data_IF_601858339114
#
_entry.id   IF_601858339114
#
_cell.length_a   1.000
_cell.length_b   1.000
_cell.length_c   1.000
_cell.angle_alpha   90.00
_cell.angle_beta   90.00
_cell.angle_gamma   90.00
#
_symmetry.space_group_name_H-M   'P 1'
#
loop_
_entity.id
_entity.type
_entity.pdbx_description
1 polymer ?
#
# COMPACT_ATOMS: atom_id res chain seq x y z
N UNK A 1 -13.62 9.44 -26.02
CA UNK A 1 -14.30 9.33 -25.07
C UNK A 1 -14.95 8.41 -24.22
N UNK A 2 -13.64 8.13 -23.41
CA UNK A 2 -13.96 6.38 -23.08
C UNK A 2 -14.29 6.84 -21.28
N UNK A 3 -15.85 6.74 -20.97
CA UNK A 3 -16.22 6.44 -19.66
C UNK A 3 -16.10 5.02 -19.44
N UNK A 4 -14.66 5.38 -18.37
CA UNK A 4 -14.20 4.07 -17.92
C UNK A 4 -14.76 4.07 -16.15
N UNK A 5 -15.96 2.89 -16.18
CA UNK A 5 -16.91 2.59 -14.81
C UNK A 5 -15.65 2.76 -13.66
N UNK A 6 -14.88 4.08 -13.07
CA UNK A 6 -14.59 3.67 -12.08
C UNK A 6 -15.10 2.84 -10.88
N UNK A 7 -15.48 1.42 -11.05
CA UNK A 7 -16.19 0.73 -9.70
C UNK A 7 -15.11 0.71 -8.62
N UNK A 8 -15.15 1.55 -7.57
CA UNK A 8 -14.29 1.28 -6.55
C UNK A 8 -14.35 -0.33 -5.94
N UNK A 9 -13.72 -0.88 -5.93
CA UNK A 9 -13.34 -2.43 -5.62
C UNK A 9 -12.02 -3.12 -5.10
N UNK A 10 -11.26 -2.55 -3.73
CA UNK A 10 -11.03 -4.07 -3.05
C UNK A 10 -11.33 -4.15 -1.81
N UNK A 11 -12.12 -4.91 -1.01
CA UNK A 11 -13.09 -5.77 -1.59
C UNK A 11 -14.49 -5.28 -2.36
N UNK A 12 -15.30 -6.00 -2.73
CA UNK A 12 -16.44 -5.51 -2.22
C UNK A 12 -17.33 -5.79 -1.00
N UNK A 13 -18.02 -5.20 -0.19
CA UNK A 13 -17.91 -4.55 0.85
C UNK A 13 -18.42 -6.15 1.66
N UNK A 14 -19.23 -6.93 0.36
CA UNK A 14 -20.24 -8.08 0.82
C UNK A 14 -18.79 -9.08 1.05
N UNK A 15 -17.98 -9.46 0.38
CA UNK A 15 -16.87 -10.48 0.67
C UNK A 15 -15.94 -10.06 2.05
N UNK A 16 -15.60 -8.90 2.09
CA UNK A 16 -14.92 -8.61 3.17
C UNK A 16 -15.85 -9.07 4.96
N UNK A 17 -17.03 -8.27 4.73
CA UNK A 17 -17.61 -8.86 6.17
C UNK A 17 -17.94 -10.18 5.97
N UNK A 18 -17.48 -11.23 5.34
CA UNK A 18 -18.01 -12.67 5.15
C UNK A 18 -16.70 -13.02 5.53
N UNK A 19 -15.16 -12.27 5.06
CA UNK A 19 -14.21 -12.83 5.52
C UNK A 19 -13.85 -12.51 6.91
N UNK A 20 -14.45 -11.46 7.28
CA UNK A 20 -13.94 -10.91 8.92
C UNK A 20 -14.80 -11.92 9.99
N UNK A 21 -16.14 -12.26 9.56
CA UNK A 21 -16.94 -13.13 10.47
C UNK A 21 -16.48 -14.15 10.44
N UNK A 22 -15.87 -15.40 9.15
CA UNK A 22 -15.13 -16.07 9.45
C UNK A 22 -13.88 -16.33 10.14
N UNK A 23 -12.96 -15.37 10.04
CA UNK A 23 -11.74 -14.61 10.75
C UNK A 23 -11.76 -15.34 12.69
N UNK A 24 -12.87 -14.14 12.61
CA UNK A 24 -13.69 -13.90 14.19
C UNK A 24 -14.04 -15.18 14.81
N UNK A 25 -15.11 -15.82 13.63
CA UNK A 25 -15.73 -17.22 14.20
C UNK A 25 -14.13 -18.13 14.36
N UNK A 26 -13.22 -18.19 13.29
CA UNK A 26 -12.04 -19.10 13.10
C UNK A 26 -11.48 -19.01 14.49
N UNK A 27 -10.76 -17.40 14.88
CA UNK A 27 -10.58 -17.52 16.50
C UNK A 27 -11.11 -17.47 17.70
N UNK A 28 -12.03 -17.52 17.58
CA UNK A 28 -13.16 -18.13 18.27
C UNK A 28 -12.92 -19.84 18.68
N UNK A 29 -13.01 -20.36 17.66
CA UNK A 29 -12.93 -21.93 17.60
C UNK A 29 -11.35 -22.33 18.07
N UNK A 30 -10.73 -21.94 17.61
CA UNK A 30 -9.33 -21.94 17.78
C UNK A 30 -8.17 -21.14 18.55
N UNK A 31 -9.03 -21.14 20.46
CA UNK A 31 -8.54 -20.67 21.59
C UNK A 31 -6.71 -21.24 21.54
N UNK A 32 -6.63 -21.90 21.62
CA UNK A 32 -5.28 -22.75 21.69
C UNK A 32 -4.31 -21.86 20.99
N UNK A 33 -4.46 -20.96 19.53
CA UNK A 33 -3.67 -20.21 18.92
C UNK A 33 -4.21 -18.74 19.35
N UNK A 34 -2.72 -18.41 20.32
CA UNK A 34 -2.97 -17.10 21.45
C UNK A 34 -2.33 -16.05 20.12
N UNK A 35 -3.17 -16.03 19.06
CA UNK A 35 -2.71 -14.52 18.81
C UNK A 35 -2.52 -13.23 19.22
N UNK A 36 -1.54 -12.36 19.06
CA UNK A 36 -1.37 -11.49 20.30
C UNK A 36 -1.96 -9.85 19.38
N UNK A 37 -1.77 -9.95 17.92
CA UNK A 37 -2.09 -9.32 17.30
C UNK A 37 -3.59 -9.52 15.97
N UNK A 38 -4.60 -9.90 16.37
CA UNK A 38 -5.36 -10.46 15.18
C UNK A 38 -5.78 -9.22 14.15
N UNK A 39 -5.78 -8.22 14.62
CA UNK A 39 -5.98 -6.82 13.88
C UNK A 39 -5.21 -6.66 12.77
N UNK A 40 -4.22 -6.89 13.26
CA UNK A 40 -2.69 -6.92 12.30
C UNK A 40 -2.19 -7.82 11.86
N UNK A 41 -2.49 -8.92 11.75
CA UNK A 41 -2.74 -9.88 11.10
C UNK A 41 -3.80 -9.82 9.78
N UNK A 42 -5.02 -9.81 10.39
CA UNK A 42 -6.21 -9.93 9.62
C UNK A 42 -5.84 -8.40 8.33
N UNK A 43 -5.63 -7.16 8.67
CA UNK A 43 -5.12 -6.45 8.02
C UNK A 43 -4.17 -7.04 6.75
N UNK A 44 -3.18 -7.05 7.45
CA UNK A 44 -2.08 -7.27 6.12
C UNK A 44 -2.53 -8.67 5.10
N UNK A 45 -3.52 -9.57 5.99
CA UNK A 45 -3.84 -11.08 5.51
C UNK A 45 -4.59 -10.84 4.51
N UNK A 46 -5.78 -10.32 4.86
CA UNK A 46 -6.94 -10.52 4.24
C UNK A 46 -7.59 -8.93 3.43
N UNK A 47 -6.62 -7.79 4.33
CA UNK A 47 -7.14 -6.20 3.49
C UNK A 47 -6.20 -5.84 2.25
N UNK A 48 -5.00 -5.96 2.46
CA UNK A 48 -4.14 -5.28 1.97
C UNK A 48 -3.81 -6.70 0.76
N UNK A 49 -2.95 -6.26 -0.04
CA UNK A 49 -2.79 -6.95 -1.86
C UNK A 49 -1.08 -8.61 -0.80
N UNK A 50 -0.93 -7.41 0.36
CA UNK A 50 0.84 -8.28 1.11
C UNK A 50 0.83 -9.40 0.65
N UNK A 51 -0.18 -10.39 0.68
CA UNK A 51 0.15 -12.07 1.02
C UNK A 51 0.40 -11.98 -0.81
N UNK A 52 -0.02 -11.46 -1.68
CA UNK A 52 -0.04 -11.89 -3.30
C UNK A 52 1.40 -10.99 -3.82
N UNK A 53 2.08 -9.86 -3.10
CA UNK A 53 2.96 -9.25 -3.83
C UNK A 53 3.56 -9.62 -4.55
N UNK A 54 4.71 -11.01 -3.83
CA UNK A 54 5.49 -11.38 -4.56
C UNK A 54 5.55 -12.39 -6.00
N UNK A 55 4.33 -12.83 -5.92
CA UNK A 55 3.49 -13.20 -7.48
C UNK A 55 3.10 -12.09 -8.35
N UNK A 56 2.41 -11.20 -7.67
CA UNK A 56 2.04 -9.77 -9.05
C UNK A 56 3.35 -9.44 -9.25
N UNK A 57 4.38 -9.25 -8.48
CA UNK A 57 6.09 -8.73 -9.10
C UNK A 57 6.41 -9.78 -9.96
N UNK A 58 6.18 -11.33 -9.87
CA UNK A 58 6.92 -12.04 -10.81
C UNK A 58 5.72 -12.41 -12.23
N UNK A 59 4.80 -11.96 -12.01
CA UNK A 59 4.08 -11.98 -13.14
C UNK A 59 4.38 -11.03 -13.88
N UNK A 60 4.56 -9.62 -13.22
CA UNK A 60 5.15 -8.26 -14.36
C UNK A 60 6.39 -8.91 -15.18
N UNK A 61 7.02 -9.46 -13.84
CA UNK A 61 8.41 -9.82 -14.57
C UNK A 61 8.19 -10.74 -15.87
N UNK A 62 7.51 -11.09 -16.06
CA UNK A 62 7.42 -12.61 -16.68
C UNK A 62 6.40 -11.90 -18.36
N UNK A 63 5.46 -11.41 -18.27
CA UNK A 63 4.66 -10.37 -18.88
C UNK A 63 5.31 -9.18 -19.73
N UNK A 64 6.25 -8.61 -19.12
CA UNK A 64 7.57 -7.36 -19.93
C UNK A 64 8.55 -8.50 -20.13
N UNK A 65 8.79 -9.41 -20.19
CA UNK A 65 10.04 -10.05 -20.93
C UNK A 65 11.39 -10.15 -20.12
N UNK A 66 11.17 -9.48 -18.94
CA UNK A 66 12.35 -9.40 -18.07
C UNK A 66 12.52 -10.98 -17.35
N UNK A 67 11.87 -12.00 -17.19
CA UNK A 67 12.05 -13.33 -16.62
C UNK A 67 11.65 -14.57 -17.75
N UNK A 68 12.49 -15.48 -17.74
CA UNK A 68 11.91 -16.87 -18.98
C UNK A 68 11.00 -17.93 -17.85
N UNK A 69 11.56 -18.05 -16.51
CA UNK A 69 11.48 -18.77 -15.30
C UNK A 69 9.80 -18.66 -14.80
N UNK A 70 9.56 -20.05 -15.09
CA UNK A 70 7.55 -20.05 -14.67
C UNK A 70 7.93 -20.41 -12.82
N UNK A 71 9.54 -20.42 -12.45
CA UNK A 71 9.89 -20.57 -10.99
C UNK A 71 9.57 -19.10 -9.91
N UNK A 72 9.27 -19.12 -9.04
CA UNK A 72 8.51 -18.01 -8.30
C UNK A 72 9.69 -17.33 -7.17
N UNK A 73 10.94 -15.91 -7.56
CA UNK A 73 11.91 -16.28 -7.29
C UNK A 73 11.79 -15.55 -6.02
N UNK A 74 12.77 -16.26 -4.84
CA UNK A 74 12.62 -15.64 -3.51
C UNK A 74 12.79 -14.17 -3.61
N UNK A 75 11.89 -13.65 -2.26
CA UNK A 75 11.93 -12.13 -2.17
C UNK A 75 12.40 -10.88 -2.04
N UNK A 76 14.43 -11.83 -2.27
CA UNK A 76 15.69 -10.74 -2.58
C UNK A 76 15.97 -10.78 -4.07
N UNK A 77 15.48 -12.03 -4.63
CA UNK A 77 15.45 -11.87 -6.53
C UNK A 77 14.73 -10.99 -6.88
N UNK A 78 13.44 -11.65 -6.37
CA UNK A 78 12.43 -10.33 -7.14
C UNK A 78 12.73 -9.28 -6.73
N UNK A 79 12.89 -8.55 -5.89
CA UNK A 79 13.29 -6.85 -5.36
C UNK A 79 14.49 -6.57 -7.09
N UNK A 80 15.36 -7.83 -6.81
CA UNK A 80 17.05 -7.46 -7.57
C UNK A 80 17.18 -7.23 -8.89
N UNK A 81 16.12 -8.35 -9.11
CA UNK A 81 15.02 -8.52 -10.92
C UNK A 81 14.65 -7.22 -10.97
N UNK A 82 13.28 -7.01 -10.32
CA UNK A 82 12.75 -5.50 -10.59
C UNK A 82 13.70 -4.38 -10.96
N UNK A 83 14.82 -4.63 -9.94
CA UNK A 83 15.42 -2.98 -9.86
C UNK A 83 16.51 -3.03 -11.17
N UNK A 84 17.13 -4.06 -11.89
CA UNK A 84 17.75 -4.32 -12.91
C UNK A 84 16.75 -3.69 -14.35
N UNK A 85 15.77 -4.76 -14.12
CA UNK A 85 14.13 -4.37 -15.36
C UNK A 85 13.76 -3.02 -15.36
N UNK A 86 13.28 -2.50 -14.27
CA UNK A 86 12.29 -1.50 -14.05
C UNK A 86 12.25 -0.76 -13.20
N UNK A 87 13.22 0.10 -12.74
CA UNK A 87 12.96 1.00 -11.13
C UNK A 87 12.29 1.92 -11.12
N UNK A 88 11.20 1.99 -12.16
CA UNK A 88 9.69 2.39 -11.71
C UNK A 88 8.80 1.79 -10.80
N UNK A 89 8.96 0.39 -11.55
CA UNK A 89 8.14 -0.27 -10.92
C UNK A 89 8.83 -1.02 -9.59
N UNK A 90 9.99 -1.17 -9.52
CA UNK A 90 9.91 -1.19 -8.06
C UNK A 90 9.57 -0.31 -6.86
N UNK A 91 9.80 1.21 -7.65
CA UNK A 91 9.28 1.67 -6.41
C UNK A 91 8.12 1.54 -6.30
N UNK A 92 7.41 1.85 -7.25
CA UNK A 92 5.61 1.81 -7.11
C UNK A 92 5.30 0.67 -6.19
N UNK A 93 6.14 -0.57 -6.46
CA UNK A 93 5.80 -2.05 -6.06
C UNK A 93 6.11 -2.32 -4.37
N UNK A 94 7.02 -1.14 -3.94
CA UNK A 94 7.71 -1.29 -2.71
C UNK A 94 6.33 -0.47 -1.71
N UNK A 95 5.69 -0.02 -1.84
CA UNK A 95 4.85 0.73 -1.84
C UNK A 95 3.58 0.28 -1.75
N UNK A 96 2.96 -0.07 -2.75
CA UNK A 96 1.76 -0.74 -3.41
C UNK A 96 1.53 -1.96 -2.26
N UNK A 97 2.59 -3.05 -2.08
CA UNK A 97 2.30 -3.95 -0.75
C UNK A 97 1.83 -3.84 0.52
N UNK A 98 1.63 -2.22 0.78
CA UNK A 98 1.29 -1.95 2.14
C UNK A 98 0.00 -0.85 2.13
N UNK A 99 -0.15 -0.67 0.85
CA UNK A 99 -1.39 0.27 1.11
C UNK A 99 -2.85 -0.70 0.86
N UNK A 100 -3.58 0.38 1.67
CA UNK A 100 -5.07 -0.29 2.03
C UNK A 100 -5.58 0.70 0.82
N UNK A 101 -5.24 2.27 0.21
CA UNK A 101 -5.57 3.11 -0.32
C UNK A 101 -4.50 3.79 -1.36
N UNK A 102 -4.84 3.80 -2.54
CA UNK A 102 -4.14 4.60 -3.32
C UNK A 102 -5.21 5.90 -4.36
N UNK A 103 -4.16 6.90 -4.12
CA UNK A 103 -5.27 8.18 -4.62
C UNK A 103 -4.75 8.82 -5.43
N UNK A 104 -5.06 9.98 -6.31
CA UNK A 104 -4.49 11.20 -6.79
C UNK A 104 -5.45 12.32 -6.37
N UNK A 105 -4.72 13.58 -5.41
CA UNK A 105 -5.57 14.09 -4.99
C UNK A 105 -4.68 15.80 -5.36
N UNK A 106 -5.52 16.77 -4.69
CA UNK A 106 -5.11 17.90 -4.27
C UNK A 106 -4.66 17.97 -2.83
N UNK A 107 -3.72 18.69 -2.78
CA UNK A 107 -3.62 19.17 -1.57
C UNK A 107 -3.95 20.48 -0.77
N UNK A 108 -5.18 20.19 -0.31
CA UNK A 108 -6.15 21.57 0.50
C UNK A 108 -5.01 22.25 1.55
N UNK A 109 -4.52 21.72 2.38
CA UNK A 109 -3.92 21.73 3.72
C UNK A 109 -3.04 20.95 4.09
N UNK A 110 -2.23 21.86 4.82
CA UNK A 110 -0.21 21.46 5.14
C UNK A 110 -0.05 22.16 6.76
N UNK A 111 -0.47 21.04 8.03
CA UNK A 111 0.13 21.88 9.36
C UNK A 111 1.00 20.86 9.65
N UNK A 112 2.11 21.12 10.89
CA UNK A 112 2.27 20.57 11.65
C UNK A 112 1.56 19.76 12.46
N UNK A 113 1.76 18.51 12.49
CA UNK A 113 1.51 17.51 13.47
C UNK A 113 1.07 18.21 14.93
N UNK A 114 0.21 18.91 16.07
CA UNK A 114 0.40 19.10 17.72
C UNK A 114 -0.69 18.51 18.15
N UNK A 115 -1.01 17.30 17.34
CA UNK A 115 -2.09 16.25 18.34
C UNK A 115 -0.72 14.85 18.46
N UNK A 116 -0.22 15.11 19.98
CA UNK A 116 0.57 13.72 20.03
C UNK A 116 -0.32 12.36 19.88
N UNK A 117 -0.86 11.27 19.26
CA UNK A 117 -1.60 10.65 19.63
C UNK A 117 -0.37 9.03 19.79
N UNK A 118 0.44 9.75 20.30
CA UNK A 118 2.03 8.30 20.29
C UNK A 118 2.29 7.78 18.86
N UNK A 119 1.81 8.48 17.94
CA UNK A 119 2.71 8.41 16.62
C UNK A 119 3.38 9.13 16.42
N UNK A 120 5.10 8.72 15.65
CA UNK A 120 5.96 9.55 14.98
C UNK A 120 5.72 10.16 13.66
N UNK A 121 4.57 11.03 13.77
CA UNK A 121 4.07 11.38 12.81
C UNK A 121 4.14 12.88 12.61
N UNK A 122 4.94 13.16 11.82
CA UNK A 122 5.30 15.12 11.86
C UNK A 122 4.74 16.16 10.72
N UNK A 123 3.73 15.62 10.02
CA UNK A 123 3.07 15.97 9.23
C UNK A 123 1.40 16.00 8.96
N UNK A 124 0.44 16.53 8.96
CA UNK A 124 -0.85 16.32 8.59
C UNK A 124 -0.81 17.17 7.36
N UNK A 125 -1.73 16.27 6.04
CA UNK A 125 -2.31 17.06 5.03
C UNK A 125 -4.23 16.98 5.19
N UNK A 126 -4.64 17.77 4.71
CA UNK A 126 -5.93 17.63 4.16
C UNK A 126 -5.66 17.33 2.60
N UNK A 127 -5.96 16.36 2.03
CA UNK A 127 -6.56 16.23 0.76
C UNK A 127 -7.88 15.63 0.18
N UNK A 128 -8.21 16.85 -0.82
CA UNK A 128 -9.44 16.32 -1.53
C UNK A 128 -8.90 15.29 -2.25
N UNK A 129 -9.63 13.99 -2.69
CA UNK A 129 -9.38 12.94 -3.39
C UNK A 129 -10.23 13.46 -4.85
N UNK A 130 -9.26 13.48 -5.98
CA UNK A 130 -10.22 13.53 -7.48
C UNK A 130 -9.84 12.52 -7.88
N UNK A 131 -9.01 11.57 -7.92
CA UNK A 131 -9.09 9.89 -8.80
C UNK A 131 -8.56 8.49 -7.59
N UNK A 132 -9.34 7.74 -7.72
CA UNK A 132 -9.43 6.37 -6.53
C UNK A 132 -8.66 5.45 -7.26
N UNK A 133 -7.28 5.36 -7.08
CA UNK A 133 -7.19 3.41 -7.71
C UNK A 133 -7.41 2.58 -7.57
N UNK A 134 -7.18 2.68 -6.13
CA UNK A 134 -7.90 1.02 -4.77
C UNK A 134 -7.74 1.83 -3.93
N UNK A 135 -8.84 0.83 -2.85
CA UNK A 135 -9.40 1.29 -2.12
C UNK A 135 -11.09 0.81 -2.16
N UNK A 136 -11.38 1.98 -0.61
CA UNK A 136 -13.15 2.65 -0.79
C UNK A 136 -13.32 3.63 -0.64
N UNK A 137 -12.32 5.08 -0.56
CA UNK A 137 -12.72 6.09 -1.07
C UNK A 137 -13.23 6.19 -2.31
N UNK A 138 -13.77 7.82 -2.38
CA UNK A 138 -14.42 7.88 -3.04
C UNK A 138 -13.92 10.04 -3.90
N UNK A 139 -14.35 9.77 -5.07
CA UNK A 139 -13.54 11.10 -5.79
C UNK A 139 -14.34 12.05 -5.30
N UNK A 140 -14.36 13.53 -4.47
CA UNK A 140 -14.29 14.21 -3.48
C UNK A 140 -14.40 14.38 -2.31
N UNK A 141 -14.17 13.22 -2.05
CA UNK A 141 -13.82 12.97 -0.14
C UNK A 141 -12.71 14.05 -0.02
N UNK A 142 -12.44 14.23 1.45
CA UNK A 142 -11.49 15.45 2.00
C UNK A 142 -11.04 14.29 2.99
N UNK A 143 -9.92 14.09 3.08
CA UNK A 143 -9.46 13.27 4.15
C UNK A 143 -8.41 13.58 4.89
N UNK A 144 -7.75 13.73 6.30
CA UNK A 144 -7.09 13.69 7.02
C UNK A 144 -5.54 12.67 6.44
N UNK A 145 -4.73 12.97 6.33
CA UNK A 145 -3.60 11.87 5.99
C UNK A 145 -2.60 12.98 7.06
N UNK A 146 -1.56 11.74 8.06
CA UNK A 146 -0.64 11.98 8.75
C UNK A 146 0.67 11.05 8.15
N UNK A 147 1.46 12.07 7.76
CA UNK A 147 2.85 11.57 6.73
C UNK A 147 4.38 11.61 8.24
N UNK A 148 4.51 10.24 8.08
CA UNK A 148 6.22 9.88 9.11
C UNK A 148 6.90 10.99 9.04
N UNK A 149 7.20 11.61 9.99
CA UNK A 149 7.80 13.16 10.10
C UNK A 149 9.16 12.54 10.29
N UNK A 150 10.43 13.07 9.05
CA UNK A 150 12.17 12.88 9.18
C UNK A 150 12.89 11.90 9.94
N UNK A 151 12.57 11.15 10.82
CA UNK A 151 12.95 10.36 11.71
C UNK A 151 12.92 8.51 11.36
N UNK A 152 11.63 8.64 10.92
CA UNK A 152 10.90 6.70 11.28
C UNK A 152 10.89 6.04 9.77
N UNK A 153 11.30 7.15 8.70
CA UNK A 153 10.96 6.98 7.17
C UNK A 153 12.86 5.98 6.59
N UNK A 154 13.27 5.49 6.91
CA UNK A 154 14.70 4.78 5.94
C UNK A 154 14.03 4.57 4.81
N UNK A 155 12.98 4.40 4.45
CA UNK A 155 12.07 4.26 2.93
C UNK A 155 11.55 4.76 1.88
N UNK A 156 11.54 5.86 2.29
CA UNK A 156 10.65 6.90 1.48
C UNK A 156 12.20 8.01 0.78
N UNK A 157 11.80 8.00 -0.42
CA UNK A 157 13.06 9.14 -1.30
C UNK A 157 13.13 10.73 -0.98
N UNK A 158 12.02 10.98 -0.03
CA UNK A 158 11.63 12.44 0.75
C UNK A 158 11.95 12.48 1.85
N UNK A 159 13.20 11.90 3.09
CA UNK A 159 13.02 11.59 4.29
C UNK A 159 13.53 12.70 4.97
N UNK A 160 13.07 13.82 4.57
CA UNK A 160 12.91 15.49 4.80
C UNK A 160 11.97 16.58 4.72
N UNK A 161 10.82 16.52 5.03
CA UNK A 161 9.58 17.29 4.79
C UNK A 161 9.28 16.94 3.13
N UNK A 162 7.85 16.09 2.95
CA UNK A 162 7.02 16.45 2.32
C UNK A 162 6.67 17.39 1.71
N UNK A 163 7.77 18.04 0.98
CA UNK A 163 7.61 19.73 0.57
C UNK A 163 6.13 20.27 -0.29
N UNK A 164 5.33 19.54 0.06
CA UNK A 164 4.42 19.67 -1.01
C UNK A 164 2.96 20.66 -0.04
N UNK A 165 2.86 21.84 -1.09
CA UNK A 165 1.76 23.03 -0.74
C UNK A 165 0.55 23.02 -0.99
N UNK A 166 -0.43 23.65 -0.65
CA UNK A 166 -1.39 24.02 -0.85
C UNK A 166 -1.38 24.03 -2.28
N UNK A 167 -2.29 23.48 -3.17
CA UNK A 167 -2.69 23.74 -4.45
C UNK A 167 -1.62 22.34 -5.15
N UNK A 168 -0.95 21.31 -4.27
CA UNK A 168 -0.41 20.60 -5.18
C UNK A 168 -1.44 19.19 -5.56
N UNK A 169 -1.42 19.04 -6.61
CA UNK A 169 -1.62 17.57 -7.12
C UNK A 169 -0.55 16.55 -6.59
N UNK A 170 -1.10 15.10 -5.96
CA UNK A 170 -0.08 14.51 -5.49
C UNK A 170 -1.05 12.86 -5.66
N UNK A 171 0.00 11.68 -5.94
CA UNK A 171 -0.19 10.71 -6.04
C UNK A 171 -0.01 9.87 -4.22
N UNK A 172 -0.63 8.99 -3.87
CA UNK A 172 -0.61 9.31 -2.58
C UNK A 172 -0.72 7.67 -2.28
N UNK A 173 0.31 6.73 -1.75
CA UNK A 173 -0.31 5.57 -0.81
C UNK A 173 -0.46 5.16 0.14
N UNK A 174 -1.69 4.98 0.51
CA UNK A 174 -1.91 5.22 2.47
C UNK A 174 -2.66 4.36 3.11
N UNK A 175 -2.24 3.78 3.96
CA UNK A 175 -2.52 2.60 5.20
C UNK A 175 -3.75 3.71 6.07
N UNK A 176 -4.87 2.53 6.13
CA UNK A 176 -5.74 3.07 7.31
C UNK A 176 -5.58 2.25 8.76
N UNK A 177 -4.87 1.36 8.89
CA UNK A 177 -4.34 0.80 9.86
C UNK A 177 -3.03 1.07 10.54
N UNK A 178 -3.02 1.32 12.12
CA UNK A 178 -1.64 2.07 12.10
C UNK A 178 0.02 1.09 11.96
N UNK A 179 0.90 1.47 11.09
CA UNK A 179 2.08 1.12 11.13
C UNK A 179 2.81 1.05 12.53
N UNK A 180 2.96 -0.86 13.02
CA UNK A 180 4.03 -0.70 14.41
C UNK A 180 5.29 0.05 14.20
N UNK A 181 5.33 0.84 13.90
CA UNK A 181 7.06 1.74 13.67
C UNK A 181 6.56 2.69 13.59
N UNK A 182 5.67 3.07 13.54
CA UNK A 182 5.29 4.37 13.46
C UNK A 182 3.93 5.06 14.37
N UNK A 183 3.36 4.23 14.98
CA UNK A 183 2.03 4.54 15.62
C UNK A 183 2.21 3.41 16.78
N UNK A 184 2.90 3.03 17.32
CA UNK A 184 3.06 1.71 18.20
C UNK A 184 1.95 1.93 19.47
N UNK A 185 1.46 3.14 19.71
CA UNK A 185 0.52 2.78 21.25
C UNK A 185 -0.53 2.93 20.10
N UNK A 186 -1.40 3.62 19.14
CA UNK A 186 -2.72 2.93 18.51
C UNK A 186 -2.29 1.35 17.99
N UNK A 187 -1.43 0.80 17.45
CA UNK A 187 -0.96 -0.53 16.93
C UNK A 187 -1.16 -1.08 18.11
N UNK A 188 -0.85 -1.20 19.43
CA UNK A 188 -1.20 -1.87 20.59
C UNK A 188 -2.37 -1.77 21.46
N UNK A 189 -2.93 -0.62 21.55
CA UNK A 189 -4.36 -0.53 21.79
C UNK A 189 -5.76 -1.16 20.70
N UNK A 190 -5.26 -1.30 19.92
CA UNK A 190 -6.08 -1.62 18.85
C UNK A 190 -5.83 -3.20 17.87
N UNK A 191 -4.97 -3.72 19.18
CA UNK A 191 -4.89 -4.44 18.28
C UNK A 191 -5.83 -6.19 18.79
N UNK A 192 -6.46 -5.93 18.99
CA UNK A 192 -7.77 -6.36 19.16
C UNK A 192 -8.94 -6.21 18.23
N UNK A 193 -8.68 -5.24 17.71
CA UNK A 193 -9.97 -4.69 16.96
C UNK A 193 -10.23 -4.93 15.79
N UNK A 194 -10.60 -5.88 15.08
CA UNK A 194 -10.22 -6.60 13.83
C UNK A 194 -11.64 -5.73 12.82
N UNK A 195 -10.71 -5.13 11.78
CA UNK A 195 -11.13 -4.12 10.74
C UNK A 195 -11.22 -2.52 11.28
N UNK A 196 -10.55 -2.38 12.20
CA UNK A 196 -10.52 -0.61 12.78
C UNK A 196 -9.48 0.02 11.80
N UNK A 197 -10.03 1.22 11.40
CA UNK A 197 -9.77 2.15 11.33
C UNK A 197 -9.55 3.43 12.10
N UNK A 198 -8.20 3.96 11.40
CA UNK A 198 -7.49 4.94 12.03
C UNK A 198 -8.96 6.48 11.83
N UNK A 199 -8.75 7.31 12.46
CA UNK A 199 -9.56 8.81 12.05
C UNK A 199 -8.51 9.48 11.13
N UNK A 200 -7.76 9.33 10.45
CA UNK A 200 -6.56 9.83 9.71
C UNK A 200 -5.94 8.47 9.06
N UNK A 201 -5.61 8.70 7.98
CA UNK A 201 -4.89 7.70 7.13
C UNK A 201 -3.00 7.95 7.23
N UNK A 202 -2.55 6.93 7.09
CA UNK A 202 -1.08 7.24 7.42
C UNK A 202 -0.28 6.94 5.88
N UNK A 203 0.47 8.24 5.61
CA UNK A 203 1.32 7.97 4.21
C UNK A 203 2.36 7.14 4.10
N UNK A 204 2.19 6.16 3.28
CA UNK A 204 3.35 5.44 3.30
C UNK A 204 4.50 5.75 2.04
N UNK A 205 3.83 6.40 0.71
CA UNK A 205 4.73 7.36 0.14
C UNK A 205 3.19 8.14 -0.45
N UNK A 206 4.40 9.10 -0.80
CA UNK A 206 3.49 10.69 -1.57
C UNK A 206 4.35 11.22 -2.47
N UNK A 207 3.55 11.57 -3.85
CA UNK A 207 4.51 12.02 -5.30
C UNK A 207 3.70 13.15 -5.45
N UNK A 208 4.87 14.21 -6.37
CA UNK A 208 4.07 15.31 -7.17
C UNK A 208 3.30 14.68 -8.09
N UNK A 209 2.39 15.19 -8.40
CA UNK A 209 2.30 14.53 -10.24
C UNK A 209 2.26 16.10 -10.67
N UNK A 210 2.99 16.26 -11.32
CA UNK A 210 3.28 17.62 -12.76
C UNK A 210 2.08 17.48 -13.83
N UNK A 211 2.32 18.12 -14.76
CA UNK A 211 1.59 18.00 -16.36
C UNK A 211 1.71 17.27 -17.20
N UNK A 212 3.24 17.02 -16.83
CA UNK A 212 3.92 15.60 -18.25
C UNK A 212 4.27 14.55 -17.13
N UNK A 213 4.61 14.61 -15.92
CA UNK A 213 6.04 14.17 -15.75
C UNK A 213 5.86 14.12 -13.99
N UNK A 214 6.05 14.04 -13.18
CA UNK A 214 6.47 13.11 -11.48
C UNK A 214 7.46 15.07 -11.42
N UNK A 215 7.47 16.26 -11.98
CA UNK A 215 8.47 17.27 -12.00
C UNK A 215 9.00 17.62 -10.60
N UNK A 216 10.18 18.36 -10.75
CA UNK A 216 10.61 19.02 -9.52
C UNK A 216 10.02 20.51 -9.54
N UNK A 217 9.70 21.56 -8.52
CA UNK A 217 9.60 22.67 -8.74
C UNK A 217 10.45 23.49 -9.30
N UNK A 218 10.63 24.05 -10.60
CA UNK A 218 11.96 24.92 -10.97
C UNK A 218 11.43 26.55 -10.40
N UNK A 219 12.78 26.58 -9.36
CA UNK A 219 13.11 28.33 -9.28
C UNK A 219 12.59 28.87 -7.93
N UNK A 220 13.12 28.75 -7.17
CA UNK A 220 14.31 29.76 -6.40
C UNK A 220 14.54 29.57 -5.17
N UNK A 221 15.95 29.34 -4.84
CA UNK A 221 16.78 28.83 -3.64
C UNK A 221 17.06 27.92 -3.27
N UNK A 222 18.34 27.86 -2.53
CA UNK A 222 19.28 26.59 -2.80
C UNK A 222 19.47 25.45 -1.96
N UNK A 223 19.47 24.29 -2.74
CA UNK A 223 20.42 23.07 -1.99
C UNK A 223 19.49 22.00 -3.12
N UNK A 224 20.49 21.45 -4.14
CA UNK A 224 21.35 20.51 -3.88
C UNK A 224 21.45 19.57 -3.16
N UNK A 225 20.38 18.27 -3.21
CA UNK A 225 20.46 17.06 -2.93
C UNK A 225 21.60 16.66 -3.56
N UNK A 226 22.54 16.65 -2.30
CA UNK A 226 23.95 16.01 -2.64
C UNK A 226 23.80 14.93 -2.19
N UNK A 227 24.50 13.66 -2.62
CA UNK A 227 24.39 12.45 -2.30
C UNK A 227 24.58 12.12 -0.76
N UNK A 228 24.00 11.32 -0.65
CA UNK A 228 24.78 9.93 0.45
C UNK A 228 24.12 8.84 0.47
N UNK A 229 24.79 7.80 0.59
CA UNK A 229 25.09 6.25 0.74
C UNK A 229 24.02 5.43 -0.19
N UNK A 230 24.54 4.64 -1.08
CA UNK A 230 23.87 4.40 -2.52
C UNK A 230 22.96 3.21 -1.91
N UNK A 231 21.33 3.57 -1.88
CA UNK A 231 20.54 2.36 -1.70
C UNK A 231 19.54 2.92 -3.01
N UNK A 232 18.74 1.61 -3.34
CA UNK A 232 17.95 2.27 -4.49
C UNK A 232 16.56 2.98 -4.46
N UNK A 233 16.70 3.82 -3.20
CA UNK A 233 15.91 4.79 -2.51
C UNK A 233 16.40 6.27 -2.46
N UNK A 234 17.75 6.28 -2.64
CA UNK A 234 17.86 7.96 -2.79
C UNK A 234 17.70 8.25 -4.34
N UNK A 235 17.39 7.75 -5.31
CA UNK A 235 16.78 8.30 -6.74
C UNK A 235 16.10 8.66 -6.74
N UNK A 236 15.47 10.38 -7.28
CA UNK A 236 14.36 10.97 -7.43
C UNK A 236 13.32 10.24 -8.55
N UNK A 237 12.24 9.79 -7.80
CA UNK A 237 11.16 9.63 -8.64
C UNK A 237 10.64 10.62 -9.70
N UNK A 238 11.17 10.30 -10.97
CA UNK A 238 10.89 11.12 -12.10
C UNK A 238 10.38 10.99 -13.07
N UNK A 239 9.49 10.15 -13.52
CA UNK A 239 9.27 9.26 -14.44
C UNK A 239 7.63 9.97 -15.02
N UNK A 240 7.49 9.54 -16.52
CA UNK A 240 6.13 10.22 -16.99
C UNK A 240 4.85 9.76 -16.77
N UNK A 241 3.85 10.57 -16.45
CA UNK A 241 2.77 9.86 -15.90
C UNK A 241 1.95 8.80 -16.35
N UNK A 242 1.71 9.00 -17.51
CA UNK A 242 0.90 7.55 -18.27
C UNK A 242 2.25 6.11 -18.19
N UNK A 243 3.73 6.14 -17.78
CA UNK A 243 4.08 4.85 -17.71
C UNK A 243 3.48 4.99 -15.72
N UNK A 244 3.90 5.60 -15.34
CA UNK A 244 3.35 5.19 -14.17
C UNK A 244 1.55 4.78 -14.14
N UNK A 245 1.04 5.56 -14.30
CA UNK A 245 -0.48 4.95 -14.98
C UNK A 245 -0.45 4.00 -15.55
N UNK A 246 -0.27 3.29 -16.35
CA UNK A 246 -0.35 2.09 -16.92
C UNK A 246 0.51 0.72 -15.90
N UNK A 247 1.63 1.29 -15.52
CA UNK A 247 2.20 0.49 -14.06
C UNK A 247 0.99 -0.04 -13.19
N UNK A 248 0.51 0.88 -12.75
CA UNK A 248 -0.38 1.20 -11.94
C UNK A 248 -1.50 0.76 -12.02
N UNK A 249 -2.02 0.81 -13.07
CA UNK A 249 -3.68 0.21 -13.42
C UNK A 249 -3.65 -1.66 -13.70
N UNK A 250 -2.26 -1.81 -13.90
CA UNK A 250 -1.95 -3.17 -14.63
C UNK A 250 -1.83 -3.83 -13.05
N UNK A 251 -0.73 -3.21 -12.27
CA UNK A 251 -0.91 -4.19 -11.18
C UNK A 251 -1.90 -4.22 -9.88
N UNK A 252 -2.52 -3.30 -10.12
CA UNK A 252 -4.15 -2.95 -9.07
C UNK A 252 -4.81 -3.86 -9.76
N UNK A 253 -5.08 -3.97 -11.27
CA UNK A 253 -6.06 -4.79 -11.69
C UNK A 253 -5.48 -6.62 -11.28
N UNK A 254 -4.47 -7.04 -11.33
CA UNK A 254 -3.67 -7.59 -10.91
C UNK A 254 -3.73 -8.58 -9.50
N UNK A 255 -3.77 -7.46 -8.76
CA UNK A 255 -4.24 -7.21 -6.95
C UNK A 255 -6.02 -7.72 -6.73
N UNK A 256 -6.37 -6.88 -7.47
CA UNK A 256 -8.08 -6.84 -7.49
C UNK A 256 -8.30 -8.45 -8.16
N UNK A 257 -7.76 -8.81 -9.49
CA UNK A 257 -8.14 -10.38 -9.71
C UNK A 257 -7.63 -11.34 -8.51
N UNK A 258 -6.54 -11.26 -7.84
CA UNK A 258 -6.07 -12.47 -6.95
C UNK A 258 -6.55 -12.12 -5.88
N UNK A 259 -6.98 -11.01 -5.56
CA UNK A 259 -8.13 -10.55 -4.24
C UNK A 259 -9.34 -11.42 -4.00
N UNK A 260 -10.21 -10.88 -5.22
CA UNK A 260 -11.18 -11.65 -5.43
C UNK A 260 -11.15 -13.32 -5.48
N UNK A 261 -9.89 -13.60 -5.90
CA UNK A 261 -10.07 -15.28 -6.22
C UNK A 261 -9.89 -15.76 -4.90
N UNK A 262 -8.89 -15.04 -4.28
CA UNK A 262 -8.46 -15.59 -2.76
C UNK A 262 -9.71 -15.53 -1.71
N UNK A 263 -10.71 -14.71 -1.95
CA UNK A 263 -11.84 -14.30 -1.32
C UNK A 263 -12.70 -15.53 -1.37
N UNK A 264 -12.74 -16.08 -2.96
CA UNK A 264 -13.70 -16.67 -3.29
C UNK A 264 -13.17 -18.38 -2.66
N UNK A 265 -11.47 -18.84 -2.32
CA UNK A 265 -11.00 -19.64 -2.03
C UNK A 265 -11.18 -19.85 -0.66
N UNK A 266 -11.70 -18.42 0.17
CA UNK A 266 -11.77 -19.00 1.87
C UNK A 266 -13.21 -19.50 1.67
N UNK A 267 -12.72 -20.48 3.28
CA UNK A 267 -13.77 -21.35 3.42
C UNK A 267 -13.83 -21.40 4.84
N UNK A 268 -14.49 -21.52 6.02
CA UNK A 268 -14.03 -21.86 7.26
C UNK A 268 -12.98 -22.72 7.95
N UNK A 269 -12.81 -24.20 6.81
CA UNK A 269 -11.96 -24.37 7.00
C UNK A 269 -10.62 -24.27 6.47
N UNK A 270 -10.68 -23.40 5.55
CA UNK A 270 -9.44 -23.01 5.36
C UNK A 270 -8.93 -21.69 6.27
N UNK A 271 -10.40 -20.80 6.67
CA UNK A 271 -9.63 -19.93 7.43
C UNK A 271 -8.78 -20.34 8.91
N UNK A 272 -9.58 -21.84 9.49
CA UNK A 272 -8.93 -22.24 10.80
C UNK A 272 -7.63 -22.80 10.11
N UNK A 273 -7.43 -23.21 8.75
CA UNK A 273 -5.75 -23.88 8.70
C UNK A 273 -5.03 -22.73 8.13
N UNK A 274 -5.41 -21.55 7.85
CA UNK A 274 -4.58 -20.26 7.99
C UNK A 274 -4.28 -19.89 9.27
N UNK A 275 -5.14 -19.47 10.14
CA UNK A 275 -4.81 -19.18 11.73
C UNK A 275 -4.17 -20.19 12.41
N UNK A 276 -4.27 -21.76 12.25
CA UNK A 276 -3.67 -22.26 13.00
C UNK A 276 -1.70 -22.63 12.06
N UNK A 277 -1.85 -22.00 11.26
CA UNK A 277 -0.47 -22.02 10.20
C UNK A 277 -0.23 -23.40 9.51
N UNK A 278 -1.63 -23.83 9.36
CA UNK A 278 -1.37 -25.52 8.62
C UNK A 278 -1.56 -25.23 6.93
N UNK A 279 -2.00 -24.12 6.65
CA UNK A 279 -1.82 -23.94 5.20
C UNK A 279 -1.14 -22.44 5.04
N UNK A 280 0.03 -22.68 4.48
CA UNK A 280 0.96 -21.88 4.33
C UNK A 280 0.96 -21.03 2.68
N UNK A 281 1.53 -19.80 2.66
CA UNK A 281 1.03 -18.80 2.21
C UNK A 281 0.90 -19.40 0.21
N UNK A 282 2.47 -19.91 0.23
CA UNK A 282 2.73 -20.57 -1.20
C UNK A 282 1.97 -21.57 -1.42
N UNK A 283 0.85 -22.69 -0.95
CA UNK A 283 -0.22 -23.38 -1.11
C UNK A 283 -1.04 -22.82 -1.58
N UNK A 284 -1.40 -21.57 -0.79
CA UNK A 284 -2.52 -20.43 -1.61
C UNK A 284 -2.16 -20.14 -2.73
N UNK A 285 -1.29 -19.28 -3.18
CA UNK A 285 -0.75 -18.91 -4.30
C UNK A 285 -0.82 -20.16 -5.24
N UNK A 286 -0.21 -20.77 -5.09
CA UNK A 286 -0.37 -21.91 -6.07
C UNK A 286 -1.67 -22.50 -6.46
N UNK A 287 -2.78 -22.39 -5.22
CA UNK A 287 -4.02 -22.74 -5.66
C UNK A 287 -5.02 -21.50 -6.27
N UNK A 288 -4.68 -20.07 -6.30
CA UNK A 288 -5.84 -19.48 -6.85
C UNK A 288 -5.14 -19.07 -8.17
N UNK A 289 -3.58 -19.16 -8.22
CA UNK A 289 -3.09 -18.10 -9.48
C UNK A 289 -2.56 -19.40 -10.61
N UNK A 290 -2.47 -20.66 -10.34
CA UNK A 290 -2.00 -21.91 -11.16
C UNK A 290 -3.12 -23.04 -11.65
#
# INVERSE_FOLDING_TARGET
>A
MVILLLICVIPDSISFERVKGMFEASLARNKSVEMENPADFFFYKFETIRPFWWYIGARYLKVHGYSKEDEYPSTVELRDAMVRANKMAHFLWDDFRWASEIIIGEVMERHVDTVDLHCELGRVYKIKVDTVLMGELMPGDVITTKAPGGWTVGLSSDVFDFPYFNGDTVLVFLTHFPLKSHCHSLWKEHRLDIGYRMPFYEVISMYRVGTLYFEPKIHRGPLHVSFHKETAKNYRFDYPYDDVMVFLEEVIRWGKEVQRDFYGFITEARMDSIITGKLKRKDIVKRICE
#
